data_IF_306740235592
#
_entry.id   IF_306740235592
#
_cell.length_a   1.000
_cell.length_b   1.000
_cell.length_c   1.000
_cell.angle_alpha   90.00
_cell.angle_beta   90.00
_cell.angle_gamma   90.00
#
_symmetry.space_group_name_H-M   'P 1'
#
loop_
_entity.id
_entity.type
_entity.pdbx_description
1 polymer ?
#
# COMPACT_ATOMS: atom_id res chain seq x y z
N UNK A 1 -9.02 -65.13 16.48
CA UNK A 1 -9.25 -64.27 16.77
C UNK A 1 -9.58 -63.02 16.42
N UNK A 2 -11.02 -62.57 16.24
CA UNK A 2 -11.01 -61.35 15.09
C UNK A 2 -11.07 -59.91 15.82
N UNK A 3 -10.15 -59.62 15.64
CA UNK A 3 -9.98 -57.94 16.40
C UNK A 3 -11.40 -56.98 15.77
N UNK A 4 -12.65 -57.13 15.96
CA UNK A 4 -12.87 -56.17 15.66
C UNK A 4 -12.94 -54.61 16.13
N UNK A 5 -12.11 -54.45 15.54
CA UNK A 5 -11.21 -52.74 15.56
C UNK A 5 -12.16 -51.99 15.06
N UNK A 6 -13.32 -51.28 15.93
CA UNK A 6 -14.02 -49.90 15.22
C UNK A 6 -13.09 -49.11 15.31
N UNK A 7 -12.72 -49.13 13.51
CA UNK A 7 -12.19 -47.73 13.22
C UNK A 7 -13.10 -46.16 12.84
N UNK A 8 -12.72 -45.32 13.57
CA UNK A 8 -13.53 -44.23 12.93
C UNK A 8 -12.84 -43.20 12.14
N UNK A 9 -13.90 -42.93 11.23
CA UNK A 9 -13.30 -41.84 10.22
C UNK A 9 -13.10 -40.56 10.60
N UNK A 10 -11.87 -39.81 10.46
CA UNK A 10 -11.59 -38.32 10.51
C UNK A 10 -11.40 -37.81 9.68
N UNK A 11 -11.06 -36.01 9.68
CA UNK A 11 -10.75 -35.55 8.40
C UNK A 11 -9.47 -34.64 9.03
N UNK A 12 -7.81 -35.07 8.48
CA UNK A 12 -6.92 -34.08 8.82
C UNK A 12 -6.87 -32.68 8.90
N UNK A 13 -6.47 -32.17 10.16
CA UNK A 13 -6.95 -30.33 10.38
C UNK A 13 -5.82 -29.97 9.31
N UNK A 14 -4.82 -30.30 8.72
CA UNK A 14 -3.30 -30.12 8.19
C UNK A 14 -3.64 -30.38 6.82
N UNK A 15 -4.29 -30.94 5.91
CA UNK A 15 -4.47 -31.48 4.48
C UNK A 15 -5.56 -31.74 4.27
N UNK A 16 -6.66 -31.69 5.42
CA UNK A 16 -8.12 -31.93 4.76
C UNK A 16 -8.61 -33.38 4.37
N UNK A 17 -7.44 -34.78 4.21
CA UNK A 17 -7.82 -35.91 3.82
C UNK A 17 -8.51 -36.66 4.92
N UNK A 18 -9.40 -37.60 4.63
CA UNK A 18 -9.90 -38.89 5.25
C UNK A 18 -9.16 -39.79 5.70
N UNK A 19 -9.02 -39.59 7.32
CA UNK A 19 -7.73 -40.89 8.11
C UNK A 19 -9.08 -41.81 8.49
N UNK A 20 -8.85 -42.90 8.58
CA UNK A 20 -9.26 -43.72 9.73
C UNK A 20 -8.42 -43.93 10.72
N UNK A 21 -9.21 -43.57 11.81
CA UNK A 21 -8.10 -43.75 13.17
C UNK A 21 -8.51 -45.31 13.93
N UNK A 22 -8.00 -45.59 14.86
CA UNK A 22 -7.81 -46.35 15.71
C UNK A 22 -8.76 -46.13 16.71
N UNK A 23 -9.34 -46.25 17.46
CA UNK A 23 -10.12 -45.47 19.21
C UNK A 23 -9.55 -46.05 20.12
N UNK A 24 -8.75 -47.09 19.91
CA UNK A 24 -7.96 -47.75 21.11
C UNK A 24 -6.36 -47.10 21.19
N UNK A 25 -5.96 -46.26 20.34
CA UNK A 25 -4.08 -46.01 20.45
C UNK A 25 -4.65 -44.10 20.37
N UNK A 26 -3.63 -43.38 21.22
CA UNK A 26 -3.71 -42.26 21.63
C UNK A 26 -3.34 -41.27 20.32
N UNK A 27 -2.07 -41.72 19.65
CA UNK A 27 -1.51 -41.00 18.39
C UNK A 27 -2.21 -41.75 17.12
N UNK A 28 -2.19 -40.69 16.48
CA UNK A 28 -2.57 -41.05 14.36
C UNK A 28 -1.69 -40.45 13.80
N UNK A 29 -1.45 -41.19 12.95
CA UNK A 29 -0.57 -40.47 11.68
C UNK A 29 -1.28 -40.39 10.53
N UNK A 30 -1.65 -39.10 9.99
CA UNK A 30 -1.71 -39.29 8.73
C UNK A 30 -1.02 -39.38 7.58
N UNK A 31 -1.54 -40.32 6.21
CA UNK A 31 -0.89 -41.38 5.55
C UNK A 31 -0.69 -39.92 4.20
N UNK A 32 -1.01 -39.02 3.85
CA UNK A 32 -0.88 -38.13 3.14
C UNK A 32 -0.34 -37.27 3.52
N UNK A 33 0.21 -36.49 4.78
CA UNK A 33 1.39 -35.51 4.71
C UNK A 33 2.03 -36.12 6.18
N UNK A 34 1.79 -36.90 6.69
CA UNK A 34 2.60 -37.11 7.73
C UNK A 34 2.43 -36.90 9.37
N UNK A 35 1.75 -35.56 9.18
CA UNK A 35 1.61 -35.61 10.36
C UNK A 35 0.38 -35.94 11.69
N UNK A 36 1.29 -36.05 12.81
CA UNK A 36 0.68 -36.80 14.04
C UNK A 36 -0.33 -36.02 14.75
N UNK A 37 -0.82 -36.26 15.02
CA UNK A 37 -2.47 -35.95 16.31
C UNK A 37 -2.76 -37.05 16.99
N UNK A 38 -3.04 -36.27 18.20
CA UNK A 38 -3.69 -36.86 19.61
C UNK A 38 -4.79 -37.59 19.65
N UNK A 39 -5.93 -38.83 19.84
CA UNK A 39 -6.95 -39.00 18.96
C UNK A 39 -8.00 -38.45 20.12
N UNK A 40 -7.72 -38.08 21.61
CA UNK A 40 -9.07 -38.03 22.10
C UNK A 40 -9.47 -36.23 21.72
N UNK A 41 -8.38 -35.31 20.62
CA UNK A 41 -9.20 -34.05 20.55
C UNK A 41 -9.95 -34.71 18.73
N UNK A 42 -9.81 -35.79 18.18
CA UNK A 42 -9.81 -35.83 17.05
C UNK A 42 -11.86 -36.45 17.06
N UNK A 43 -12.00 -37.43 18.49
CA UNK A 43 -13.37 -38.07 18.35
C UNK A 43 -13.91 -37.16 18.88
N UNK A 44 -13.57 -36.14 19.64
CA UNK A 44 -14.78 -35.31 20.19
C UNK A 44 -15.23 -33.92 19.55
N UNK A 45 -14.34 -33.72 17.97
CA UNK A 45 -14.61 -32.53 17.53
C UNK A 45 -15.48 -32.48 16.27
N UNK A 46 -16.42 -31.80 16.24
CA UNK A 46 -17.72 -31.43 15.51
C UNK A 46 -18.10 -32.43 14.18
N UNK A 47 -19.57 -32.72 14.75
CA UNK A 47 -20.24 -32.99 13.77
C UNK A 47 -20.97 -32.32 13.21
N UNK A 48 -20.84 -31.33 12.69
CA UNK A 48 -21.03 -30.27 11.62
C UNK A 48 -21.42 -30.67 10.63
N UNK A 49 -22.72 -30.86 10.53
CA UNK A 49 -23.49 -31.27 9.18
C UNK A 49 -23.60 -29.58 8.67
N UNK A 50 -23.23 -29.43 7.83
CA UNK A 50 -23.75 -28.76 6.74
C UNK A 50 -25.43 -28.98 6.31
N UNK A 51 -26.30 -28.18 6.71
CA UNK A 51 -27.28 -28.33 5.97
C UNK A 51 -27.32 -26.84 4.68
N UNK A 52 -27.13 -27.30 3.71
CA UNK A 52 -27.49 -26.22 2.57
C UNK A 52 -29.19 -25.94 3.29
N UNK A 53 -29.07 -24.99 3.61
CA UNK A 53 -30.55 -24.23 4.06
C UNK A 53 -31.01 -23.48 2.52
N UNK A 54 -31.74 -23.06 1.71
CA UNK A 54 -31.52 -22.71 0.06
C UNK A 54 -32.41 -21.37 0.65
N UNK A 55 -33.55 -21.74 1.40
CA UNK A 55 -34.31 -20.24 2.09
C UNK A 55 -34.63 -20.70 3.56
N UNK A 56 -34.10 -19.85 4.34
CA UNK A 56 -34.72 -19.74 6.19
C UNK A 56 -35.58 -18.28 6.52
N UNK A 57 -36.65 -18.39 6.83
CA UNK A 57 -37.45 -17.25 7.42
C UNK A 57 -36.91 -16.72 8.82
N UNK A 58 -36.21 -18.05 9.20
CA UNK A 58 -36.01 -17.10 10.60
C UNK A 58 -35.04 -17.87 11.00
N UNK A 59 -33.71 -17.67 11.36
CA UNK A 59 -32.58 -18.24 12.07
C UNK A 59 -32.85 -18.02 13.96
N UNK A 60 -33.13 -18.81 14.57
CA UNK A 60 -32.85 -18.77 16.19
C UNK A 60 -31.60 -19.49 16.50
N UNK A 61 -31.12 -18.89 17.20
CA UNK A 61 -29.62 -19.23 17.62
C UNK A 61 -29.67 -19.45 19.44
N UNK A 62 -29.36 -20.64 19.54
CA UNK A 62 -29.56 -20.64 21.33
C UNK A 62 -28.27 -20.20 21.20
N UNK A 63 -27.76 -19.00 22.14
CA UNK A 63 -27.07 -18.24 22.59
C UNK A 63 -26.90 -18.59 24.33
N UNK A 64 -26.28 -20.29 24.33
CA UNK A 64 -25.99 -20.70 25.55
C UNK A 64 -24.42 -21.15 25.20
N UNK A 65 -24.04 -21.17 26.70
CA UNK A 65 -22.54 -21.99 27.19
C UNK A 65 -21.37 -21.20 25.87
N UNK A 66 -20.97 -21.83 25.37
CA UNK A 66 -19.36 -21.58 24.54
C UNK A 66 -19.59 -20.71 23.22
N UNK A 67 -21.14 -20.07 22.66
CA UNK A 67 -21.16 -19.74 22.10
C UNK A 67 -21.29 -18.18 22.53
N UNK A 68 -22.34 -18.24 23.75
CA UNK A 68 -21.89 -16.57 24.75
C UNK A 68 -20.68 -16.22 25.14
N UNK A 69 -19.57 -17.09 25.70
CA UNK A 69 -18.34 -16.33 25.48
C UNK A 69 -17.41 -15.94 24.58
N UNK A 70 -17.84 -16.56 23.38
CA UNK A 70 -17.05 -15.96 22.38
C UNK A 70 -17.25 -14.87 21.99
N UNK A 71 -19.45 -14.62 21.69
CA UNK A 71 -20.06 -13.63 21.70
C UNK A 71 -19.39 -11.95 22.48
N UNK A 72 -18.99 -12.61 23.65
CA UNK A 72 -18.79 -11.25 25.24
C UNK A 72 -17.24 -11.07 25.05
N UNK A 73 -16.62 -11.86 24.30
CA UNK A 73 -15.29 -11.48 24.08
C UNK A 73 -14.80 -11.06 22.76
N UNK A 74 -16.00 -11.21 21.62
CA UNK A 74 -16.07 -10.56 20.71
C UNK A 74 -16.49 -8.73 20.76
N UNK A 75 -17.54 -8.77 21.77
CA UNK A 75 -17.55 -7.50 22.17
C UNK A 75 -16.85 -7.05 22.64
N UNK A 76 -16.18 -7.24 23.81
CA UNK A 76 -15.19 -6.54 24.82
C UNK A 76 -13.95 -6.28 23.54
N UNK A 77 -13.53 -6.72 22.73
CA UNK A 77 -12.32 -6.88 21.92
C UNK A 77 -12.78 -5.03 21.05
N UNK A 78 -13.96 -5.05 20.97
CA UNK A 78 -14.36 -4.15 20.04
C UNK A 78 -14.64 -2.84 20.44
N UNK A 79 -14.88 -3.14 22.15
CA UNK A 79 -14.99 -1.68 22.57
C UNK A 79 -14.08 -1.29 23.43
N UNK A 80 -12.97 -2.08 23.67
CA UNK A 80 -11.29 -1.80 23.72
C UNK A 80 -10.42 -1.10 22.66
N UNK A 81 -10.73 -1.16 21.65
CA UNK A 81 -10.32 -0.64 20.26
C UNK A 81 -11.26 0.37 19.82
N UNK A 82 -12.53 0.82 20.54
CA UNK A 82 -13.15 1.67 20.34
C UNK A 82 -12.84 2.98 21.12
N UNK A 83 -12.03 2.67 22.57
CA UNK A 83 -11.65 3.49 23.58
C UNK A 83 -10.19 3.84 23.13
N UNK A 84 -9.07 3.10 22.54
CA UNK A 84 -8.36 3.28 22.00
C UNK A 84 -8.31 4.10 20.61
N UNK A 85 -8.73 3.54 20.15
CA UNK A 85 -9.07 5.23 18.65
C UNK A 85 -9.81 6.49 19.30
N UNK A 86 -10.65 6.63 20.33
CA UNK A 86 -10.72 7.68 20.73
C UNK A 86 -9.97 8.43 21.42
N UNK A 87 -8.35 7.79 22.32
CA UNK A 87 -7.55 8.85 22.86
C UNK A 87 -6.80 8.96 21.97
N UNK A 88 -6.11 8.31 20.85
CA UNK A 88 -5.60 8.30 20.13
C UNK A 88 -6.11 9.58 19.33
N UNK A 89 -7.19 9.79 18.91
CA UNK A 89 -7.33 11.38 18.45
C UNK A 89 -7.33 12.43 19.47
N UNK A 90 -7.42 12.42 20.43
CA UNK A 90 -6.86 13.59 21.01
C UNK A 90 -5.80 13.67 21.64
N UNK A 91 -4.73 13.04 21.13
CA UNK A 91 -2.98 12.99 21.18
C UNK A 91 -2.86 13.69 19.52
N UNK A 92 -3.43 13.47 18.67
CA UNK A 92 -3.02 13.75 17.20
C UNK A 92 -4.19 15.17 17.61
N UNK A 93 -5.02 15.40 18.34
CA UNK A 93 -5.76 17.03 18.13
C UNK A 93 -4.53 18.08 18.83
N UNK A 94 -3.86 17.25 19.64
CA UNK A 94 -2.76 18.37 20.77
C UNK A 94 -1.77 18.12 19.78
N UNK A 95 -1.13 17.58 18.93
CA UNK A 95 0.02 17.67 18.20
C UNK A 95 -0.44 18.71 17.12
N UNK A 96 -1.34 18.16 16.13
CA UNK A 96 -2.02 19.44 15.21
C UNK A 96 -1.96 20.97 15.72
N UNK A 97 -2.11 20.88 16.81
CA UNK A 97 -2.18 22.30 17.47
C UNK A 97 -0.69 23.11 17.73
N UNK A 98 0.18 22.22 17.66
CA UNK A 98 1.50 22.63 17.99
C UNK A 98 2.29 22.70 17.07
N UNK A 99 1.84 21.73 15.67
CA UNK A 99 2.59 22.06 14.35
C UNK A 99 1.55 23.09 13.76
N UNK A 100 0.36 23.20 13.70
CA UNK A 100 0.11 24.69 13.02
C UNK A 100 0.37 26.24 13.56
N UNK A 101 0.50 25.78 15.23
CA UNK A 101 1.36 27.26 15.25
C UNK A 101 2.57 26.96 15.08
N UNK A 102 3.63 26.54 15.05
CA UNK A 102 5.08 26.24 14.67
C UNK A 102 5.13 26.92 13.15
N UNK A 103 4.27 26.28 12.30
CA UNK A 103 3.96 26.36 11.07
C UNK A 103 3.96 28.00 10.52
N UNK A 104 3.14 28.52 10.79
CA UNK A 104 2.54 29.78 10.88
C UNK A 104 3.82 30.95 11.49
N UNK A 105 4.59 30.67 12.66
CA UNK A 105 5.46 31.42 12.77
C UNK A 105 6.76 31.19 11.94
N UNK A 106 7.05 30.15 11.57
CA UNK A 106 7.60 29.82 10.71
C UNK A 106 7.37 30.32 9.39
N UNK A 107 6.28 30.94 8.62
CA UNK A 107 5.84 31.55 7.71
C UNK A 107 6.22 32.76 7.56
N UNK A 108 5.55 33.52 8.87
CA UNK A 108 5.54 34.54 8.75
C UNK A 108 6.98 35.19 8.87
N UNK A 109 8.10 34.83 9.59
CA UNK A 109 9.41 34.92 9.88
C UNK A 109 9.79 35.66 8.04
N UNK A 110 9.65 34.07 7.24
CA UNK A 110 9.56 33.99 5.56
C UNK A 110 8.98 35.31 5.01
N UNK A 111 8.01 35.68 5.15
CA UNK A 111 7.37 36.43 4.75
C UNK A 111 7.59 37.67 5.20
N UNK A 112 7.81 38.33 5.80
CA UNK A 112 8.58 39.71 6.33
C UNK A 112 9.86 39.85 6.02
N UNK A 113 10.77 38.62 5.53
CA UNK A 113 11.71 38.42 4.58
C UNK A 113 11.44 39.18 3.65
N UNK A 114 10.45 38.30 3.04
CA UNK A 114 10.20 38.65 1.12
C UNK A 114 9.90 40.01 1.27
N UNK A 115 9.14 40.49 1.68
CA UNK A 115 8.32 41.68 1.91
C UNK A 115 9.52 43.04 1.96
N UNK A 116 10.45 42.71 2.80
CA UNK A 116 11.86 43.88 2.93
C UNK A 116 12.37 43.39 1.92
N UNK A 117 12.74 42.23 1.20
CA UNK A 117 13.66 42.32 0.06
C UNK A 117 12.90 42.84 -1.20
N UNK A 118 11.68 42.36 -1.17
CA UNK A 118 11.11 42.94 -2.72
C UNK A 118 10.65 44.60 -2.20
N UNK A 119 11.10 45.15 -1.22
CA UNK A 119 10.80 46.74 -1.23
C UNK A 119 12.34 47.14 -1.67
N UNK A 120 13.60 46.67 -1.07
CA UNK A 120 14.80 46.70 -1.45
C UNK A 120 15.32 46.43 -2.76
N UNK A 121 14.57 45.27 -3.60
CA UNK A 121 14.31 45.56 -5.07
C UNK A 121 13.94 46.71 -5.82
N UNK A 122 12.61 46.64 -5.39
CA UNK A 122 11.73 48.08 -5.66
C UNK A 122 12.35 49.35 -5.96
N UNK A 123 13.44 49.77 -4.63
CA UNK A 123 13.72 50.88 -4.43
C UNK A 123 15.21 51.18 -5.63
N UNK A 124 16.09 49.60 -5.32
CA UNK A 124 17.06 49.69 -6.31
C UNK A 124 16.65 49.94 -7.96
N UNK A 125 15.91 49.36 -8.03
CA UNK A 125 14.80 49.66 -9.95
C UNK A 125 14.42 51.06 -9.94
N UNK A 126 14.38 51.77 -8.87
CA UNK A 126 13.89 53.49 -9.04
C UNK A 126 15.13 54.11 -9.57
N UNK A 127 16.50 53.66 -8.91
CA UNK A 127 17.40 54.06 -8.72
C UNK A 127 18.34 53.82 -10.58
N UNK A 128 18.33 52.71 -10.79
CA UNK A 128 19.03 52.28 -11.66
C UNK A 128 18.05 52.52 -13.11
N UNK A 129 18.26 53.76 -13.66
CA UNK A 129 17.61 53.87 -15.07
C UNK A 129 17.93 53.03 -16.00
N UNK A 130 17.10 52.40 -16.56
CA UNK A 130 17.05 51.91 -17.87
C UNK A 130 18.97 51.60 -18.44
N UNK A 131 19.09 50.54 -18.05
CA UNK A 131 20.56 49.51 -19.21
C UNK A 131 20.59 48.14 -19.04
N UNK A 132 20.03 47.80 -20.37
CA UNK A 132 20.60 46.42 -20.93
C UNK A 132 19.70 45.31 -20.06
N UNK A 133 19.27 44.13 -20.92
CA UNK A 133 18.72 43.19 -20.18
C UNK A 133 19.72 42.09 -19.92
N UNK A 134 20.19 41.65 -18.69
CA UNK A 134 20.25 40.47 -18.87
C UNK A 134 19.48 39.28 -17.77
N UNK A 135 19.14 38.60 -18.88
CA UNK A 135 18.46 37.25 -18.93
C UNK A 135 19.15 36.64 -17.71
N UNK A 136 18.61 37.07 -16.59
CA UNK A 136 18.99 36.00 -15.52
C UNK A 136 17.61 34.86 -15.22
N UNK A 137 17.65 33.83 -16.15
CA UNK A 137 16.65 32.87 -16.06
C UNK A 137 15.94 32.52 -14.12
N UNK A 138 14.91 32.96 -14.08
CA UNK A 138 13.86 31.70 -13.49
C UNK A 138 14.47 30.84 -13.35
N UNK A 139 15.18 30.00 -12.25
CA UNK A 139 15.00 28.44 -12.59
C UNK A 139 14.00 28.34 -12.02
N UNK A 140 13.08 27.78 -12.79
CA UNK A 140 12.12 26.89 -12.65
C UNK A 140 12.32 25.92 -11.81
N UNK A 141 12.23 25.57 -10.57
CA UNK A 141 12.19 24.19 -9.98
C UNK A 141 11.60 23.08 -10.93
N UNK A 142 13.05 22.70 -11.33
CA UNK A 142 12.67 21.62 -12.32
C UNK A 142 12.49 19.92 -11.57
N UNK A 143 11.10 19.56 -11.91
CA UNK A 143 10.79 18.56 -11.26
C UNK A 143 11.62 17.50 -11.77
N UNK A 144 12.84 16.74 -9.92
CA UNK A 144 13.65 15.97 -10.54
C UNK A 144 13.00 14.52 -10.46
N UNK A 145 13.07 13.59 -11.16
CA UNK A 145 12.88 12.35 -10.89
C UNK A 145 13.99 11.35 -11.03
N UNK A 146 13.98 10.67 -9.67
CA UNK A 146 15.27 9.72 -9.48
C UNK A 146 14.53 8.40 -9.09
N UNK A 147 15.21 7.10 -9.87
CA UNK A 147 14.29 5.54 -9.61
C UNK A 147 15.63 4.66 -9.36
N UNK A 148 15.45 4.16 -8.38
CA UNK A 148 16.36 3.25 -8.07
C UNK A 148 15.68 1.73 -7.79
N UNK A 149 16.68 0.26 -7.69
CA UNK A 149 15.73 -0.95 -7.65
C UNK A 149 16.55 -1.35 -6.43
N UNK A 150 15.65 -2.12 -5.54
CA UNK A 150 16.16 -2.43 -4.37
C UNK A 150 15.25 -3.51 -4.17
N UNK A 151 15.50 -4.48 -3.29
CA UNK A 151 15.04 -5.77 -3.09
C UNK A 151 14.06 -6.60 -4.21
N UNK A 152 14.18 -5.78 -5.46
CA UNK A 152 13.15 -6.52 -6.73
C UNK A 152 12.30 -5.66 -6.63
N UNK A 153 11.72 -4.54 -6.39
CA UNK A 153 11.10 -3.06 -6.47
C UNK A 153 12.10 -2.28 -7.20
N UNK A 154 11.11 -1.57 -7.84
CA UNK A 154 11.23 0.04 -8.46
C UNK A 154 11.09 0.76 -7.23
N UNK A 155 12.05 2.10 -7.15
CA UNK A 155 11.82 2.61 -6.09
C UNK A 155 11.79 4.27 -6.61
N UNK A 156 10.68 5.05 -6.87
CA UNK A 156 10.55 5.83 -7.70
C UNK A 156 10.33 7.46 -6.41
N UNK A 157 11.42 8.30 -6.35
CA UNK A 157 11.32 9.41 -5.73
C UNK A 157 11.39 10.72 -6.68
N UNK A 158 10.18 11.79 -6.24
CA UNK A 158 9.86 12.85 -7.43
C UNK A 158 9.98 13.93 -6.43
N UNK A 159 11.22 14.59 -6.72
CA UNK A 159 10.73 15.98 -6.08
C UNK A 159 9.70 17.04 -6.95
N UNK A 160 8.95 17.39 -6.04
CA UNK A 160 7.57 18.49 -7.06
C UNK A 160 7.90 19.74 -6.56
N UNK A 161 8.18 20.70 -8.13
CA UNK A 161 7.48 21.74 -8.04
C UNK A 161 6.23 22.14 -7.61
N UNK A 162 5.91 23.48 -7.24
CA UNK A 162 5.19 23.76 -5.94
C UNK A 162 3.40 23.24 -7.27
N UNK A 163 3.48 23.57 -8.31
CA UNK A 163 2.46 23.42 -9.19
C UNK A 163 1.85 21.79 -9.95
N UNK A 164 3.02 21.05 -9.69
CA UNK A 164 2.49 19.49 -10.41
C UNK A 164 2.18 18.60 -9.12
N UNK A 165 1.27 17.36 -9.66
CA UNK A 165 0.76 16.75 -9.48
C UNK A 165 1.23 15.25 -10.12
N UNK A 166 1.97 14.30 -9.57
CA UNK A 166 2.68 12.96 -10.27
C UNK A 166 1.12 11.80 -9.76
N UNK A 167 1.06 11.78 -10.49
CA UNK A 167 0.26 10.19 -10.26
C UNK A 167 0.60 9.07 -11.22
N UNK A 168 0.68 7.67 -10.63
CA UNK A 168 0.97 6.60 -11.51
C UNK A 168 -0.02 6.40 -12.38
N UNK A 169 0.55 6.15 -13.76
CA UNK A 169 -0.77 5.58 -14.60
C UNK A 169 -0.34 4.18 -15.59
N UNK A 170 -1.41 3.23 -14.86
CA UNK A 170 -1.05 2.22 -15.11
C UNK A 170 -0.95 2.00 -17.18
N UNK A 171 -0.26 2.01 -17.42
CA UNK A 171 -0.43 1.68 -19.24
C UNK A 171 0.24 0.29 -19.79
N UNK A 172 0.34 -1.00 -18.51
CA UNK A 172 -1.03 -1.96 -19.36
C UNK A 172 -1.10 -2.54 -18.19
N UNK A 173 -2.55 -4.00 -18.76
CA UNK A 173 -3.14 -4.28 -17.61
C UNK A 173 -2.35 -5.47 -16.42
N UNK A 174 -1.11 -5.38 -16.02
CA UNK A 174 -0.81 -6.81 -15.22
C UNK A 174 -0.48 -6.44 -13.63
N UNK A 175 -0.95 -5.63 -12.96
CA UNK A 175 -1.03 -5.93 -11.75
C UNK A 175 -0.16 -5.31 -10.79
N UNK A 176 0.20 -4.02 -11.04
CA UNK A 176 1.28 -3.65 -9.62
C UNK A 176 0.53 -3.70 -7.88
N UNK A 177 1.06 -3.98 -7.80
CA UNK A 177 0.99 -3.55 -5.79
C UNK A 177 1.30 -2.43 -5.86
N UNK A 178 0.72 -1.10 -5.57
CA UNK A 178 1.32 -0.21 -5.14
C UNK A 178 1.28 -0.09 -3.73
N UNK A 179 2.28 0.30 -2.80
CA UNK A 179 2.71 1.03 -1.75
C UNK A 179 2.99 2.19 -1.93
N UNK A 180 2.08 3.50 -1.15
CA UNK A 180 2.36 4.52 -0.97
C UNK A 180 2.87 4.81 0.21
N UNK A 181 4.15 5.33 0.88
CA UNK A 181 4.80 5.07 2.17
C UNK A 181 4.93 6.64 2.64
N UNK A 182 4.88 7.68 1.81
CA UNK A 182 4.41 8.96 1.94
C UNK A 182 4.11 9.81 0.93
N UNK A 183 3.58 10.91 1.19
CA UNK A 183 2.96 12.66 0.98
C UNK A 183 3.26 13.28 1.66
N UNK A 184 4.68 13.81 1.70
CA UNK A 184 4.85 15.19 2.27
C UNK A 184 4.52 16.10 1.00
N UNK A 185 4.88 17.49 1.46
CA UNK A 185 3.70 18.45 0.86
C UNK A 185 4.63 18.77 -0.80
N UNK A 186 5.84 18.02 -1.15
CA UNK A 186 7.46 18.14 -2.44
C UNK A 186 7.49 16.63 -2.55
N UNK A 187 7.69 15.74 -2.36
CA UNK A 187 8.28 14.81 -2.66
C UNK A 187 6.93 13.81 -2.67
N UNK A 188 7.37 12.38 -3.75
CA UNK A 188 6.03 11.31 -3.65
C UNK A 188 7.31 10.24 -3.58
N UNK A 189 6.81 8.97 -2.83
CA UNK A 189 7.43 8.20 -3.11
C UNK A 189 6.46 6.62 -3.40
N UNK A 190 6.90 6.12 -4.46
CA UNK A 190 6.44 4.82 -4.97
C UNK A 190 7.52 3.59 -5.49
N UNK A 191 6.71 2.62 -4.50
CA UNK A 191 6.77 0.76 -5.33
C UNK A 191 6.75 0.56 -5.93
N UNK A 192 7.13 -0.22 -7.15
CA UNK A 192 6.60 -1.02 -7.77
C UNK A 192 6.88 -2.47 -7.72
N UNK A 193 5.94 -3.47 -7.85
CA UNK A 193 6.64 -4.80 -7.24
C UNK A 193 6.16 -5.75 -8.46
N UNK A 194 6.87 -6.76 -9.80
CA UNK A 194 6.36 -7.79 -10.67
C UNK A 194 5.26 -8.05 -9.69
N UNK A 195 4.25 -8.99 -10.53
CA UNK A 195 3.48 -10.10 -9.95
C UNK A 195 3.99 -11.40 -11.03
N UNK A 196 3.41 -12.17 -10.25
CA UNK A 196 3.74 -13.88 -10.97
C UNK A 196 3.16 -14.29 -12.00
N UNK A 197 2.75 -12.71 -12.64
CA UNK A 197 2.30 -12.64 -14.58
C UNK A 197 3.00 -12.27 -15.74
N UNK A 198 4.60 -11.46 -14.94
CA UNK A 198 5.23 -11.06 -15.62
C UNK A 198 6.50 -12.19 -16.25
N UNK A 199 6.46 -12.26 -17.77
CA UNK A 199 7.16 -12.38 -18.57
C UNK A 199 8.65 -12.30 -18.13
N UNK A 200 9.64 -12.58 -18.59
CA UNK A 200 10.88 -12.49 -18.59
C UNK A 200 11.63 -12.04 -19.22
N UNK A 201 11.99 -10.23 -18.93
CA UNK A 201 12.56 -9.86 -20.59
C UNK A 201 12.36 -8.51 -19.68
N UNK A 202 12.35 -7.48 -21.09
CA UNK A 202 12.19 -5.93 -20.62
C UNK A 202 10.49 -5.36 -20.58
N UNK A 203 10.12 -4.42 -19.81
CA UNK A 203 9.18 -3.84 -19.21
C UNK A 203 9.02 -2.29 -18.92
N UNK A 204 8.18 -1.63 -19.36
CA UNK A 204 7.87 -0.51 -18.66
C UNK A 204 7.16 0.00 -17.85
N UNK A 205 7.96 0.72 -16.68
CA UNK A 205 7.08 2.00 -15.51
C UNK A 205 7.00 2.92 -16.27
N UNK A 206 5.56 3.78 -16.29
CA UNK A 206 5.09 4.78 -16.63
C UNK A 206 4.09 5.56 -15.28
N UNK A 207 4.76 6.82 -14.93
CA UNK A 207 4.52 7.53 -13.91
C UNK A 207 3.53 9.19 -14.96
N UNK A 208 2.65 9.74 -14.45
CA UNK A 208 1.72 11.13 -15.40
C UNK A 208 1.88 11.95 -14.47
N UNK A 209 2.32 13.30 -15.16
CA UNK A 209 1.73 14.74 -14.06
C UNK A 209 1.16 15.27 -14.59
N UNK A 210 0.43 15.70 -13.54
CA UNK A 210 -0.99 16.34 -13.83
C UNK A 210 -0.36 17.99 -13.22
N UNK A 211 -0.83 19.16 -13.50
CA UNK A 211 -1.07 20.24 -13.40
C UNK A 211 -1.75 20.29 -12.56
N UNK A 212 -1.71 21.05 -11.03
CA UNK A 212 -2.49 20.90 -9.79
C UNK A 212 -4.13 21.69 -9.93
N UNK A 213 -3.39 23.17 -10.87
CA UNK A 213 -4.31 24.12 -10.70
C UNK A 213 -5.40 24.03 -11.90
N UNK A 214 -4.54 23.29 -13.24
CA UNK A 214 -5.76 23.30 -14.29
C UNK A 214 -6.94 22.42 -13.95
N UNK A 215 -6.89 21.25 -13.04
CA UNK A 215 -7.87 20.42 -12.73
C UNK A 215 -8.34 19.31 -14.07
N UNK A 216 -6.90 19.41 -14.77
CA UNK A 216 -6.56 18.53 -15.90
C UNK A 216 -7.14 16.97 -15.78
N UNK A 217 -7.87 16.29 -16.51
CA UNK A 217 -8.44 15.30 -16.45
C UNK A 217 -6.78 14.38 -17.67
N UNK A 218 -6.17 14.94 -18.16
CA UNK A 218 -5.04 14.47 -19.18
C UNK A 218 -4.11 14.64 -18.47
N UNK A 219 -2.91 14.12 -18.68
CA UNK A 219 -1.45 13.79 -18.28
C UNK A 219 -0.97 15.63 -18.91
N UNK A 220 0.04 16.25 -18.51
CA UNK A 220 0.78 16.98 -19.29
C UNK A 220 2.06 16.72 -19.67
N UNK A 221 2.74 15.71 -18.93
CA UNK A 221 4.15 14.83 -19.08
C UNK A 221 3.81 13.37 -18.37
N UNK A 222 4.48 12.78 -18.87
CA UNK A 222 4.85 11.02 -18.78
C UNK A 222 6.50 10.99 -18.26
N UNK A 223 6.72 10.32 -17.46
CA UNK A 223 8.22 9.67 -17.01
C UNK A 223 7.84 8.20 -17.57
N UNK A 224 8.68 7.71 -18.51
CA UNK A 224 8.73 6.48 -18.90
C UNK A 224 10.08 6.40 -18.18
N UNK A 225 10.33 4.65 -17.89
CA UNK A 225 11.41 4.14 -17.16
C UNK A 225 11.38 2.42 -17.86
N UNK A 226 12.24 2.40 -18.43
CA UNK A 226 12.44 0.88 -18.70
C UNK A 226 12.88 -0.05 -17.48
N UNK A 227 12.73 -1.15 -17.45
CA UNK A 227 13.16 -1.93 -16.50
C UNK A 227 13.18 -3.75 -17.10
N UNK A 228 14.31 -4.10 -16.24
CA UNK A 228 14.90 -5.48 -16.81
C UNK A 228 14.45 -6.58 -15.54
N UNK A 229 13.23 -7.64 -15.78
CA UNK A 229 12.67 -8.61 -15.21
C UNK A 229 13.73 -9.74 -15.43
N UNK A 230 14.25 -10.12 -14.72
CA UNK A 230 14.74 -12.19 -14.52
C UNK A 230 13.91 -12.59 -12.86
N UNK A 231 13.50 -13.65 -13.14
CA UNK A 231 13.13 -14.98 -12.20
C UNK A 231 12.12 -14.13 -11.46
N UNK A 232 11.42 -13.12 -12.45
CA UNK A 232 9.77 -12.46 -11.80
C UNK A 232 10.13 -11.37 -10.87
N UNK A 233 11.24 -10.85 -11.40
CA UNK A 233 11.90 -9.80 -10.25
C UNK A 233 12.18 -8.33 -11.03
N UNK A 234 12.11 -7.72 -10.21
CA UNK A 234 12.80 -6.52 -11.33
C UNK A 234 14.36 -5.96 -10.70
N UNK A 235 15.43 -6.56 -11.60
CA UNK A 235 16.61 -6.60 -11.33
C UNK A 235 17.79 -5.08 -11.77
N UNK A 236 17.08 -4.46 -12.48
CA UNK A 236 17.81 -2.65 -13.10
C UNK A 236 16.82 -2.34 -13.86
N UNK A 237 16.77 -0.78 -13.87
CA UNK A 237 16.31 0.14 -14.48
C UNK A 237 17.16 1.40 -14.92
N UNK A 238 16.48 1.57 -16.12
CA UNK A 238 17.30 2.79 -16.70
C UNK A 238 16.85 4.16 -16.37
N UNK A 239 17.78 5.30 -16.46
CA UNK A 239 17.05 6.55 -16.15
C UNK A 239 15.55 6.89 -16.61
N UNK A 240 14.84 7.69 -15.88
CA UNK A 240 13.32 8.31 -16.40
C UNK A 240 13.86 9.03 -17.62
N UNK A 241 12.82 9.17 -18.50
CA UNK A 241 12.65 9.88 -19.77
C UNK A 241 11.45 10.81 -19.67
N UNK A 242 11.54 11.81 -19.74
CA UNK A 242 10.19 13.00 -19.59
C UNK A 242 9.76 12.80 -20.92
N UNK A 243 8.42 12.87 -21.51
CA UNK A 243 8.02 12.97 -22.86
C UNK A 243 6.28 13.50 -22.46
N UNK A 244 5.98 14.53 -23.40
CA UNK A 244 4.38 15.26 -23.53
C UNK A 244 3.83 14.22 -23.89
N UNK A 245 4.08 13.23 -24.86
CA UNK A 245 3.16 12.13 -24.94
C UNK A 245 3.79 10.96 -25.08
N UNK A 246 2.79 9.68 -24.49
CA UNK A 246 3.58 8.23 -24.82
C UNK A 246 3.89 8.01 -26.42
N UNK A 247 3.23 8.47 -27.01
CA UNK A 247 3.12 8.58 -28.63
C UNK A 247 5.04 8.68 -28.94
N UNK A 248 5.50 9.58 -28.60
CA UNK A 248 6.81 10.06 -28.65
C UNK A 248 7.98 9.38 -28.29
N UNK A 249 7.56 8.54 -27.06
CA UNK A 249 8.42 7.25 -26.47
C UNK A 249 8.94 6.34 -27.75
N UNK A 250 9.93 5.85 -28.11
CA UNK A 250 10.38 4.92 -28.95
C UNK A 250 10.47 3.20 -27.99
N UNK A 251 9.40 2.91 -27.73
CA UNK A 251 9.31 1.48 -27.36
C UNK A 251 10.38 0.67 -28.01
N UNK A 252 11.09 -0.37 -27.32
CA UNK A 252 12.63 -0.77 -28.17
C UNK A 252 12.00 -2.26 -27.68
#
# INVERSE_FOLDING_TARGET
MDNNVKMVPAICTQCGGTVEVDKTKEEAKCPFCGTSFVIEKAINNYNVKYATIEHADNVNIDVTGAVKEVLDFAGTQMSESRKVRSEQRKIDSELHSKNTIAFFKLYGFMFAGMLVFGLIAFIIMQFTGNTGGDEQGEEAGTSVIECQVKEGALFTDIDISDDLEWKYQDFDSYGVSLSSEDSYVNSYHSCIVPNNTFDEGVGYAITAGFDRIAMASDPSYYSVVKVYIEDYQIVNADDPVIVESLSEYSYE
#
